data_IF_631464565797
#
_entry.id   IF_631464565797
#
_cell.length_a   1.000
_cell.length_b   1.000
_cell.length_c   1.000
_cell.angle_alpha   90.00
_cell.angle_beta   90.00
_cell.angle_gamma   90.00
#
_symmetry.space_group_name_H-M   'P 1'
#
loop_
_entity.id
_entity.type
_entity.pdbx_description
1 polymer ?
#
# COMPACT_ATOMS: atom_id res chain seq x y z
N UNK A 1 20.96 -1.47 -18.70
CA UNK A 1 20.33 -0.65 -18.11
C UNK A 1 19.51 -1.58 -17.39
N UNK A 2 18.98 -0.95 -16.39
CA UNK A 2 18.23 -1.44 -15.25
C UNK A 2 17.08 -0.97 -15.27
N UNK A 3 15.75 -1.97 -15.39
CA UNK A 3 14.81 -1.53 -15.89
C UNK A 3 14.20 -0.32 -14.93
N UNK A 4 13.04 0.53 -15.53
CA UNK A 4 12.56 1.42 -14.38
C UNK A 4 11.57 0.54 -13.94
N UNK A 5 11.23 1.15 -12.29
CA UNK A 5 10.49 0.56 -11.57
C UNK A 5 9.30 1.53 -12.05
N UNK A 6 8.12 0.84 -11.79
CA UNK A 6 6.81 0.90 -12.56
C UNK A 6 5.80 1.88 -11.14
N UNK A 7 5.53 2.81 -10.65
CA UNK A 7 4.30 2.78 -9.59
C UNK A 7 3.27 3.14 -10.12
N UNK A 8 2.37 2.79 -9.70
CA UNK A 8 0.76 3.39 -9.81
C UNK A 8 0.61 3.95 -8.83
N UNK A 9 0.33 5.25 -9.32
CA UNK A 9 -0.37 6.31 -8.49
C UNK A 9 -2.31 6.56 -8.38
N UNK A 10 -3.06 6.30 -7.94
CA UNK A 10 -4.33 6.58 -7.84
C UNK A 10 -5.01 7.78 -6.73
N UNK A 11 -5.58 8.50 -7.52
CA UNK A 11 -5.87 9.29 -6.49
C UNK A 11 -7.06 10.17 -7.73
N UNK A 12 -8.55 11.13 -6.67
CA UNK A 12 -9.07 11.63 -7.81
C UNK A 12 -9.15 12.61 -8.20
N UNK A 13 -7.84 13.66 -7.35
CA UNK A 13 -7.11 14.81 -7.73
C UNK A 13 -6.06 14.71 -8.82
N UNK A 14 -6.29 15.02 -10.25
CA UNK A 14 -5.20 15.09 -11.50
C UNK A 14 -4.12 16.12 -10.70
N UNK A 15 -4.56 17.05 -10.03
CA UNK A 15 -3.06 17.83 -9.56
C UNK A 15 -2.12 17.31 -8.90
N UNK A 16 -2.59 16.39 -7.77
CA UNK A 16 -1.94 15.80 -6.87
C UNK A 16 -1.37 14.56 -7.74
N UNK A 17 -1.94 13.89 -8.88
CA UNK A 17 -0.97 13.03 -9.75
C UNK A 17 -0.25 13.43 -10.67
N UNK A 18 -0.13 14.49 -10.90
CA UNK A 18 0.51 15.36 -11.62
C UNK A 18 1.96 15.68 -11.08
N UNK A 19 1.88 16.30 -10.00
CA UNK A 19 2.98 16.49 -9.18
C UNK A 19 3.35 15.40 -8.64
N UNK A 20 3.16 14.38 -8.31
CA UNK A 20 3.72 12.95 -8.21
C UNK A 20 4.22 12.26 -9.03
N UNK A 21 3.87 12.36 -9.86
CA UNK A 21 4.34 11.77 -11.57
C UNK A 21 5.44 12.67 -11.46
N UNK A 22 5.45 13.74 -11.74
CA UNK A 22 6.74 14.70 -12.44
C UNK A 22 7.94 14.54 -11.05
N UNK A 23 7.39 14.38 -9.89
CA UNK A 23 8.85 14.16 -8.77
C UNK A 23 9.07 12.77 -8.56
N UNK A 24 8.58 11.69 -9.30
CA UNK A 24 8.71 10.24 -9.05
C UNK A 24 9.62 10.01 -10.20
N UNK A 25 9.20 10.24 -11.30
CA UNK A 25 9.47 10.37 -12.86
C UNK A 25 11.32 10.92 -12.91
N UNK A 26 11.31 12.13 -12.17
CA UNK A 26 12.49 13.10 -12.14
C UNK A 26 13.83 12.17 -11.08
N UNK A 27 13.28 10.95 -10.60
CA UNK A 27 14.10 10.15 -9.77
C UNK A 27 14.45 8.69 -10.29
N UNK A 28 13.45 8.54 -11.11
CA UNK A 28 14.02 7.46 -12.04
C UNK A 28 13.00 6.71 -11.99
N UNK A 29 12.45 6.71 -11.93
CA UNK A 29 10.88 5.92 -11.71
C UNK A 29 9.46 6.02 -13.13
N UNK A 30 9.51 5.05 -13.33
CA UNK A 30 7.63 4.89 -14.34
C UNK A 30 6.64 4.96 -13.75
N UNK A 31 5.52 5.93 -14.05
CA UNK A 31 4.68 6.34 -13.12
C UNK A 31 3.67 6.39 -14.45
N UNK A 32 2.65 5.34 -13.39
CA UNK A 32 1.00 5.47 -14.40
C UNK A 32 0.36 6.12 -13.55
N UNK A 33 -0.73 6.71 -13.78
CA UNK A 33 -1.46 7.17 -13.15
C UNK A 33 -2.93 7.22 -13.37
N UNK A 34 -3.83 7.03 -12.22
CA UNK A 34 -5.29 6.62 -12.36
C UNK A 34 -6.00 7.78 -11.42
N UNK A 35 -7.15 8.27 -11.80
CA UNK A 35 -8.26 8.80 -11.52
C UNK A 35 -9.61 7.87 -10.61
N UNK A 36 -9.72 6.61 -11.23
CA UNK A 36 -10.23 5.85 -11.12
C UNK A 36 -10.11 4.46 -10.48
N UNK A 37 -10.55 4.38 -9.46
CA UNK A 37 -10.12 2.91 -8.67
C UNK A 37 -10.52 1.61 -9.67
N UNK A 38 -11.19 1.78 -10.61
CA UNK A 38 -11.93 0.57 -11.77
C UNK A 38 -10.69 0.39 -12.67
N UNK A 39 -10.22 1.43 -12.89
CA UNK A 39 -9.02 1.64 -14.26
C UNK A 39 -7.66 1.38 -13.62
N UNK A 40 -7.22 1.82 -12.27
CA UNK A 40 -6.34 1.05 -11.52
C UNK A 40 -6.57 -0.71 -10.97
N UNK A 41 -7.29 -1.58 -11.10
CA UNK A 41 -7.74 -2.65 -10.92
C UNK A 41 -7.58 -3.26 -12.12
N UNK A 42 -7.63 -2.43 -13.22
CA UNK A 42 -7.65 -3.04 -14.51
C UNK A 42 -6.08 -2.79 -15.04
N UNK A 43 -5.38 -1.78 -14.62
CA UNK A 43 -4.39 -1.60 -14.87
C UNK A 43 -2.87 -2.80 -13.79
N UNK A 44 -3.51 -3.35 -12.94
CA UNK A 44 -2.92 -4.05 -12.05
C UNK A 44 -3.20 -5.66 -12.70
N UNK A 45 -4.10 -5.99 -13.42
CA UNK A 45 -4.51 -7.16 -13.82
C UNK A 45 -3.42 -7.24 -15.09
N UNK A 46 -3.33 -6.28 -15.89
CA UNK A 46 -2.30 -6.18 -17.06
C UNK A 46 -0.72 -6.54 -16.28
N UNK A 47 -0.46 -6.27 -14.76
CA UNK A 47 0.80 -6.64 -14.65
C UNK A 47 1.93 -5.33 -14.70
N UNK A 48 3.42 -5.50 -14.08
CA UNK A 48 4.41 -4.57 -14.33
C UNK A 48 4.38 -3.79 -13.24
N UNK A 49 3.01 -3.43 -12.39
CA UNK A 49 3.40 -2.82 -10.79
C UNK A 49 4.42 -3.00 -10.45
N UNK A 50 5.19 -2.27 -9.92
CA UNK A 50 6.02 -2.63 -8.79
C UNK A 50 5.81 -1.98 -6.99
N UNK A 51 4.84 -0.80 -7.38
CA UNK A 51 4.80 -0.41 -6.08
C UNK A 51 3.04 0.19 -6.50
N UNK A 52 2.53 0.36 -5.55
CA UNK A 52 0.81 1.30 -5.52
C UNK A 52 0.98 2.30 -4.69
N UNK A 53 0.90 3.62 -5.34
CA UNK A 53 0.31 4.58 -4.17
C UNK A 53 -0.86 4.99 -4.04
N UNK A 54 -1.76 4.54 -3.29
CA UNK A 54 -3.26 5.61 -3.24
C UNK A 54 -4.27 6.34 -2.31
N UNK A 55 -4.69 7.62 -2.55
CA UNK A 55 -4.75 8.72 -1.93
C UNK A 55 -6.25 7.04 -0.92
N UNK A 56 -6.30 7.32 0.62
CA UNK A 56 -7.30 6.52 1.22
C UNK A 56 -8.47 7.25 1.15
N UNK A 57 -8.90 8.94 0.85
CA UNK A 57 -10.35 9.50 0.50
C UNK A 57 -10.50 9.67 -0.78
N UNK A 58 -11.29 8.56 -1.30
CA UNK A 58 -11.37 8.83 -2.92
C UNK A 58 -13.11 8.55 -3.10
N UNK A 59 -13.94 9.58 -3.75
CA UNK A 59 -15.86 9.00 -3.61
C UNK A 59 -16.04 7.98 -3.93
N UNK A 60 -15.44 6.91 -4.99
CA UNK A 60 -16.29 5.56 -5.65
C UNK A 60 -16.00 4.70 -4.82
N UNK A 61 -14.49 4.66 -4.30
CA UNK A 61 -13.56 3.39 -3.17
C UNK A 61 -12.54 4.10 -2.73
N UNK A 62 -12.84 3.74 -1.30
CA UNK A 62 -11.66 3.80 -0.50
C UNK A 62 -10.67 3.53 -1.00
N UNK A 63 -9.32 3.90 -0.71
CA UNK A 63 -7.90 3.87 -0.75
C UNK A 63 -7.55 2.38 -0.08
N UNK A 64 -7.73 2.10 1.42
CA UNK A 64 -7.83 1.06 1.62
C UNK A 64 -8.82 0.14 0.89
N UNK A 65 -9.60 -0.19 0.78
CA UNK A 65 -10.56 -1.29 0.10
C UNK A 65 -10.41 -1.64 -1.21
N UNK A 66 -9.43 -0.21 -2.23
CA UNK A 66 -8.68 -0.83 -2.98
C UNK A 66 -7.77 -1.50 -3.03
N UNK A 67 -6.76 -1.25 -2.47
CA UNK A 67 -5.47 -2.06 -1.94
C UNK A 67 -5.75 -3.34 -1.49
N UNK A 68 -7.00 -3.48 -0.56
CA UNK A 68 -7.11 -4.84 -0.43
C UNK A 68 -7.72 -6.04 -1.93
N UNK A 69 -8.35 -5.18 -2.39
CA UNK A 69 -8.46 -5.69 -3.96
C UNK A 69 -7.04 -5.66 -4.99
N UNK A 70 -6.48 -4.74 -4.68
CA UNK A 70 -4.80 -5.53 -5.52
C UNK A 70 -4.14 -6.03 -4.86
N UNK A 71 -4.35 -6.40 -3.72
CA UNK A 71 -3.68 -7.36 -2.89
C UNK A 71 -4.06 -8.91 -3.21
N UNK A 72 -5.41 -9.03 -3.25
CA UNK A 72 -6.38 -9.77 -4.03
C UNK A 72 -5.35 -10.59 -5.63
N UNK A 73 -5.56 -9.52 -6.18
CA UNK A 73 -4.67 -9.89 -7.68
C UNK A 73 -3.00 -9.93 -7.55
N UNK A 74 -2.69 -9.22 -6.98
CA UNK A 74 -0.82 -9.31 -6.53
C UNK A 74 -0.47 -8.86 -5.45
N UNK A 75 -0.53 -9.77 -4.37
CA UNK A 75 -0.37 -9.79 -2.85
C UNK A 75 0.84 -9.57 -2.79
N UNK A 76 2.13 -9.62 -3.56
CA UNK A 76 3.24 -8.91 -3.49
C UNK A 76 4.31 -7.81 -3.64
N UNK A 77 2.77 -7.15 -4.48
CA UNK A 77 2.71 -5.50 -4.89
C UNK A 77 3.11 -4.50 -3.30
N UNK A 78 3.74 -4.22 -3.21
CA UNK A 78 3.80 -3.33 -2.05
C UNK A 78 2.89 -1.62 -2.13
N UNK A 79 1.82 -1.63 -1.29
CA UNK A 79 1.19 -0.49 -1.50
C UNK A 79 0.94 0.74 0.48
N UNK A 80 1.29 1.90 -0.99
CA UNK A 80 0.99 3.40 0.20
C UNK A 80 -0.22 3.65 0.24
N UNK A 81 -0.62 4.07 1.70
CA UNK A 81 -1.52 4.82 1.33
C UNK A 81 -1.65 6.53 1.83
N UNK A 82 -1.89 7.49 1.29
CA UNK A 82 -2.20 9.05 1.53
C UNK A 82 -3.54 9.09 2.38
N UNK A 83 -3.21 9.47 3.48
CA UNK A 83 -4.21 10.49 3.93
C UNK A 83 -4.36 11.66 4.36
N UNK A 84 -4.90 12.41 4.77
CA UNK A 84 -5.21 13.80 4.99
C UNK A 84 -5.92 13.93 6.11
N UNK A 85 -6.07 12.70 7.46
CA UNK A 85 -6.71 12.82 8.61
C UNK A 85 -5.40 11.50 9.17
N UNK A 86 -4.85 11.78 10.07
CA UNK A 86 -3.81 11.38 11.29
C UNK A 86 -4.56 10.20 12.02
N UNK A 87 -6.18 10.18 12.11
CA UNK A 87 -6.84 8.98 12.77
C UNK A 87 -7.84 7.82 11.97
N UNK A 88 -7.21 8.01 10.63
CA UNK A 88 -8.67 7.49 9.62
C UNK A 88 -7.76 6.12 10.21
N UNK A 89 -8.84 5.15 10.10
CA UNK A 89 -8.86 3.41 10.10
C UNK A 89 -7.79 2.99 8.70
N UNK A 90 -6.56 3.36 8.58
CA UNK A 90 -5.73 2.68 7.92
C UNK A 90 -5.08 1.01 8.34
N UNK A 91 -5.26 0.90 9.70
CA UNK A 91 -5.21 0.42 10.58
C UNK A 91 -5.71 -1.63 10.00
N UNK A 92 -6.85 -1.01 9.74
CA UNK A 92 -7.95 -2.57 8.98
C UNK A 92 -6.84 -2.69 7.48
N UNK A 93 -6.32 -2.17 6.81
CA UNK A 93 -5.92 -1.99 5.41
C UNK A 93 -4.91 -2.91 5.49
N UNK A 94 -4.66 -3.56 4.12
CA UNK A 94 -3.05 -4.88 3.76
C UNK A 94 -2.47 -3.73 3.09
N UNK A 95 -2.52 -2.58 3.31
CA UNK A 95 -1.37 -1.32 2.74
C UNK A 95 0.03 -1.92 3.92
N UNK A 96 0.99 -1.36 3.15
CA UNK A 96 2.37 -1.72 3.49
C UNK A 96 3.18 -0.59 5.10
N UNK A 97 1.99 0.91 4.23
CA UNK A 97 2.49 1.89 4.95
C UNK A 97 1.62 2.75 4.45
N UNK A 98 1.38 4.01 5.46
CA UNK A 98 0.75 5.16 4.88
C UNK A 98 1.34 6.58 5.22
N UNK A 99 1.00 7.26 4.81
CA UNK A 99 1.52 8.82 4.88
C UNK A 99 0.49 9.96 4.95
N UNK A 100 0.90 10.95 5.92
CA UNK A 100 -0.05 11.98 5.85
C UNK A 100 -0.12 12.84 4.73
N UNK A 101 -1.06 13.42 4.39
CA UNK A 101 -1.17 14.22 3.20
C UNK A 101 -1.04 15.84 3.35
N UNK A 102 -0.08 16.54 2.54
CA UNK A 102 0.29 17.70 3.04
C UNK A 102 1.33 17.69 3.91
N UNK A 103 1.77 17.27 4.75
CA UNK A 103 2.95 17.33 5.99
C UNK A 103 4.15 16.79 5.73
N UNK A 104 4.12 15.71 4.78
CA UNK A 104 5.14 14.71 4.61
C UNK A 104 6.48 15.62 3.67
N UNK A 105 7.52 15.55 3.59
CA UNK A 105 8.41 15.79 3.27
C UNK A 105 9.03 15.00 1.86
N UNK A 106 8.90 15.36 0.59
CA UNK A 106 8.88 14.48 -0.61
C UNK A 106 10.15 13.55 -0.36
N UNK A 107 11.07 14.06 0.31
CA UNK A 107 12.18 13.07 0.67
C UNK A 107 11.32 12.14 2.02
N UNK A 108 10.41 11.80 2.46
CA UNK A 108 9.41 11.07 3.27
C UNK A 108 9.31 9.68 2.06
N UNK A 109 8.22 10.34 1.53
CA UNK A 109 7.98 9.36 0.19
C UNK A 109 8.75 8.69 -0.27
N UNK A 110 9.58 9.05 -0.99
CA UNK A 110 10.45 8.75 -1.68
C UNK A 110 11.63 7.62 -0.75
N UNK A 111 11.90 7.38 0.06
CA UNK A 111 12.39 6.50 1.38
C UNK A 111 11.51 5.19 1.51
N UNK A 112 9.98 6.03 1.84
CA UNK A 112 9.42 4.58 1.95
C UNK A 112 9.12 3.74 0.82
N UNK A 113 9.06 4.72 -0.07
CA UNK A 113 9.06 3.91 -1.61
C UNK A 113 10.37 3.08 -1.85
N UNK A 114 11.58 3.64 -1.81
CA UNK A 114 12.75 2.89 -1.92
C UNK A 114 13.01 1.63 -0.81
N UNK A 115 12.54 1.46 0.44
CA UNK A 115 12.21 0.87 1.74
C UNK A 115 11.09 -0.40 0.98
N UNK A 116 10.43 0.12 0.97
CA UNK A 116 9.39 -0.94 0.14
C UNK A 116 9.52 -1.70 -1.15
N UNK A 117 10.49 -1.35 -2.31
CA UNK A 117 10.66 -2.36 -3.55
C UNK A 117 12.45 -2.44 -2.90
N UNK A 118 12.62 -2.74 -1.88
CA UNK A 118 13.81 -3.55 -1.44
C UNK A 118 13.08 -4.76 -0.59
N UNK A 119 12.27 -4.41 -0.29
CA UNK A 119 11.85 -5.59 0.82
C UNK A 119 10.86 -6.23 0.01
N UNK A 120 10.44 -6.37 -1.41
CA UNK A 120 9.67 -6.72 -2.39
C UNK A 120 10.27 -8.16 -2.80
N UNK A 121 12.24 -7.73 -2.86
CA UNK A 121 12.60 -8.94 -2.81
C UNK A 121 13.54 -9.46 -2.07
N UNK A 122 12.82 -9.13 -0.58
CA UNK A 122 12.84 -10.22 0.47
C UNK A 122 11.93 -11.28 0.70
N UNK A 123 12.62 -12.63 1.26
CA UNK A 123 11.59 -13.46 1.85
C UNK A 123 10.07 -13.50 1.64
N UNK A 124 9.12 -14.09 1.56
CA UNK A 124 8.40 -14.21 1.50
C UNK A 124 7.36 -13.92 3.58
N UNK A 125 8.42 -14.76 3.90
CA UNK A 125 8.21 -14.69 5.34
C UNK A 125 8.61 -13.63 6.02
N UNK A 126 9.27 -12.54 5.34
CA UNK A 126 9.00 -11.38 6.21
C UNK A 126 8.30 -10.36 6.50
N UNK A 127 7.01 -10.92 5.17
CA UNK A 127 6.09 -9.93 4.81
C UNK A 127 5.31 -10.48 5.96
N UNK A 128 5.03 -11.74 5.43
CA UNK A 128 4.09 -12.33 6.41
C UNK A 128 4.14 -12.28 7.75
N UNK A 129 5.59 -12.26 9.08
CA UNK A 129 6.09 -11.63 10.01
C UNK A 129 5.60 -10.47 10.41
N UNK A 130 5.60 -9.58 9.70
CA UNK A 130 5.26 -8.28 9.82
C UNK A 130 4.11 -7.85 9.92
N UNK A 131 3.20 -9.01 9.14
CA UNK A 131 1.76 -8.74 9.24
C UNK A 131 1.19 -9.20 10.88
N UNK A 132 2.11 -10.55 11.31
CA UNK A 132 1.45 -11.37 12.22
C UNK A 132 2.10 -9.96 13.24
N UNK A 133 2.80 -9.40 13.13
CA UNK A 133 3.65 -8.35 14.15
C UNK A 133 2.87 -7.35 14.61
N UNK A 134 2.07 -6.87 12.90
CA UNK A 134 1.03 -5.17 13.58
C UNK A 134 -0.20 -5.63 14.25
N UNK A 135 -0.58 -7.31 13.99
CA UNK A 135 -1.76 -7.93 14.68
C UNK A 135 -1.60 -8.97 15.69
N UNK A 136 -0.50 -8.77 16.39
CA UNK A 136 0.03 -9.64 17.27
C UNK A 136 -1.06 -9.57 18.20
N UNK A 137 -1.78 -8.77 19.01
CA UNK A 137 -2.18 -7.84 19.91
C UNK A 137 -3.77 -8.72 20.27
N UNK A 138 -4.34 -8.74 18.91
CA UNK A 138 -5.69 -9.00 18.17
C UNK A 138 -5.46 -10.37 18.40
N UNK A 139 -4.44 -11.33 17.35
CA UNK A 139 -4.41 -12.76 17.72
C UNK A 139 -3.91 -13.05 19.13
N UNK A 140 -3.33 -12.53 19.81
CA UNK A 140 -2.81 -13.32 21.10
C UNK A 140 -4.22 -13.69 21.55
N UNK A 141 -4.86 -12.31 21.49
CA UNK A 141 -6.41 -12.63 22.52
C UNK A 141 -7.00 -13.53 21.92
N UNK A 142 -7.28 -13.93 20.71
CA UNK A 142 -8.17 -15.13 20.07
C UNK A 142 -7.70 -16.45 20.38
N UNK A 143 -6.22 -16.65 20.15
CA UNK A 143 -5.56 -17.88 20.52
C UNK A 143 -5.20 -18.22 22.22
N UNK A 144 -5.70 -17.12 22.70
CA UNK A 144 -6.03 -17.06 24.14
C UNK A 144 -7.08 -17.89 24.69
N UNK A 145 -8.40 -17.51 23.83
CA UNK A 145 -9.90 -17.87 24.17
C UNK A 145 -10.16 -18.91 23.23
N UNK A 146 -8.94 -19.65 22.60
CA UNK A 146 -8.79 -21.27 21.98
C UNK A 146 -8.52 -21.66 22.96
N UNK A 147 -7.50 -21.71 23.71
CA UNK A 147 -6.72 -22.70 24.12
C UNK A 147 -7.52 -23.18 25.25
N UNK A 148 -7.73 -22.54 26.15
CA UNK A 148 -8.87 -22.97 26.91
C UNK A 148 -9.77 -23.88 26.92
N UNK A 149 -10.12 -23.98 25.53
CA UNK A 149 -11.39 -24.27 24.77
C UNK A 149 -10.64 -26.00 24.46
N UNK A 150 -10.10 -25.96 24.01
CA UNK A 150 -8.89 -27.09 24.04
C UNK A 150 -8.40 -28.28 25.19
N UNK A 151 -8.30 -27.35 25.48
CA UNK A 151 -7.91 -27.87 27.12
C UNK A 151 -9.24 -28.97 28.10
N UNK A 152 -10.27 -28.06 27.90
CA UNK A 152 -11.66 -28.36 28.28
C UNK A 152 -12.02 -29.50 27.42
N UNK A 153 -11.55 -30.36 26.49
CA UNK A 153 -11.70 -31.27 25.90
C UNK A 153 -10.72 -32.74 26.21
#
# INVERSE_FOLDING_TARGET
MKPKRTILCVDDDERSLSIRKVMLETRGYRVLTCTDPQHALETMQRGGIDLVLADLMMPKLSGAKLIDQIKAISPHTPALLFSGSVNCCAEDSLADGWLPKGEFAPMELLERIRVLLVRKRGPKRYAAARQLASCAPALATCVQDLIPLGDAG
#
